data_IF_802945677428
#
_entry.id   IF_802945677428
#
_cell.length_a   1.000
_cell.length_b   1.000
_cell.length_c   1.000
_cell.angle_alpha   90.00
_cell.angle_beta   90.00
_cell.angle_gamma   90.00
#
_symmetry.space_group_name_H-M   'P 1'
#
loop_
_entity.id
_entity.type
_entity.pdbx_description
1 polymer ?
#
# COMPACT_ATOMS: atom_id res chain seq x y z
N UNK A 1 11.44 -8.84 -21.70
CA UNK A 1 11.32 -8.19 -20.70
C UNK A 1 11.09 -9.09 -19.44
N UNK A 2 12.75 -9.40 -18.75
CA UNK A 2 12.42 -10.01 -17.86
C UNK A 2 11.84 -9.52 -16.53
N UNK A 3 11.08 -9.30 -16.28
CA UNK A 3 10.28 -8.85 -15.07
C UNK A 3 10.97 -9.96 -13.48
N UNK A 4 11.41 -8.81 -12.77
CA UNK A 4 11.72 -9.26 -11.24
C UNK A 4 10.13 -9.88 -11.37
N UNK A 5 10.09 -10.77 -10.26
CA UNK A 5 9.24 -12.12 -9.89
C UNK A 5 8.93 -11.10 -8.27
N UNK A 6 9.76 -10.73 -7.43
CA UNK A 6 9.87 -10.00 -6.75
C UNK A 6 10.33 -8.32 -6.58
N UNK A 7 9.01 -8.23 -6.25
CA UNK A 7 9.13 -6.57 -6.17
C UNK A 7 9.03 -6.13 -5.01
N UNK A 8 9.91 -4.62 -4.44
CA UNK A 8 9.98 -4.19 -3.20
C UNK A 8 8.73 -3.59 -2.94
N UNK A 9 7.86 -3.19 -1.46
CA UNK A 9 6.63 -2.67 -1.48
C UNK A 9 6.33 -1.44 -2.16
N UNK A 10 7.38 -0.59 -2.38
CA UNK A 10 7.34 0.61 -3.31
C UNK A 10 6.72 0.21 -4.64
N UNK A 11 7.76 -0.97 -4.98
CA UNK A 11 7.48 -1.26 -6.64
C UNK A 11 6.14 -2.12 -6.79
N UNK A 12 5.76 -2.62 -5.70
CA UNK A 12 4.29 -3.06 -5.22
C UNK A 12 3.22 -2.19 -5.34
N UNK A 13 3.36 -1.04 -4.79
CA UNK A 13 2.79 0.21 -4.41
C UNK A 13 2.61 0.87 -6.21
N UNK A 14 3.61 1.08 -6.67
CA UNK A 14 3.49 1.55 -8.64
C UNK A 14 2.75 0.28 -8.80
N UNK A 15 2.88 -0.71 -8.88
CA UNK A 15 2.20 -1.74 -9.94
C UNK A 15 0.51 -1.45 -9.40
N UNK A 16 0.41 -1.61 -8.52
CA UNK A 16 -1.03 -1.61 -7.80
C UNK A 16 -1.59 -0.44 -8.07
N UNK A 17 -1.07 1.24 -7.95
CA UNK A 17 -1.40 2.01 -9.06
C UNK A 17 -1.48 2.69 -10.48
N UNK A 18 -0.76 1.66 -10.99
CA UNK A 18 -0.70 1.64 -12.80
C UNK A 18 -2.13 0.50 -12.97
N UNK A 19 -2.27 -0.55 -12.22
CA UNK A 19 -3.36 -1.61 -12.24
C UNK A 19 -4.47 -1.79 -11.85
N UNK A 20 -4.53 -0.90 -11.08
CA UNK A 20 -5.91 -0.36 -10.13
C UNK A 20 -6.68 1.24 -10.05
N UNK A 21 -5.62 1.54 -11.21
CA UNK A 21 -5.52 3.34 -11.09
C UNK A 21 -5.75 4.04 -9.52
N UNK A 22 -5.04 3.39 -8.95
CA UNK A 22 -5.47 4.08 -7.14
C UNK A 22 -4.30 3.78 -6.67
N UNK A 23 -3.59 5.13 -6.15
CA UNK A 23 -2.51 5.01 -5.20
C UNK A 23 -2.74 4.51 -3.57
N UNK A 24 -2.13 3.99 -3.00
CA UNK A 24 -2.25 3.23 -1.84
C UNK A 24 -1.02 3.39 -1.10
N UNK A 25 -1.15 3.62 0.36
CA UNK A 25 -0.04 4.16 1.32
C UNK A 25 0.55 2.81 1.79
N UNK A 26 1.79 3.00 2.24
CA UNK A 26 2.79 1.49 2.67
C UNK A 26 1.71 0.63 3.54
N UNK A 27 1.40 1.60 4.40
CA UNK A 27 0.87 1.10 5.59
C UNK A 27 -0.28 0.09 5.75
N UNK A 28 -1.22 1.14 4.84
CA UNK A 28 -2.38 0.57 4.43
C UNK A 28 -2.16 -0.51 3.73
N UNK A 29 -1.47 -0.86 2.85
CA UNK A 29 -0.97 -2.20 2.06
C UNK A 29 -0.10 -3.45 2.97
N UNK A 30 0.61 -2.78 4.03
CA UNK A 30 0.99 -4.10 5.28
C UNK A 30 -0.56 -3.95 6.05
N UNK A 31 -1.41 -3.80 5.86
CA UNK A 31 -2.72 -3.92 7.15
C UNK A 31 -3.38 -4.48 6.09
N UNK A 32 -3.26 -4.65 5.12
CA UNK A 32 -4.21 -5.61 4.09
C UNK A 32 -3.26 -7.20 4.01
N UNK A 33 -2.13 -6.96 4.02
CA UNK A 33 -1.24 -8.16 4.20
C UNK A 33 -1.23 -8.82 5.40
N UNK A 34 -1.23 -7.90 6.61
CA UNK A 34 -1.38 -8.44 7.88
C UNK A 34 -2.78 -9.06 7.70
N UNK A 35 -3.79 -8.50 7.37
CA UNK A 35 -5.40 -9.29 7.64
C UNK A 35 -5.60 -10.51 6.89
N UNK A 36 -4.22 -10.60 5.56
CA UNK A 36 -4.54 -11.59 4.38
C UNK A 36 -5.46 -11.35 3.57
N UNK A 37 -5.95 -9.67 3.28
CA UNK A 37 -6.76 -9.42 2.58
C UNK A 37 -6.04 -8.88 1.05
N UNK A 38 -4.65 -8.73 1.52
CA UNK A 38 -3.79 -8.73 0.75
C UNK A 38 -2.90 -9.62 0.16
N UNK A 39 -1.84 -9.21 -1.00
CA UNK A 39 -0.39 -10.10 -0.99
C UNK A 39 0.08 -10.87 -0.54
N UNK A 40 0.53 -12.21 -0.32
CA UNK A 40 1.18 -12.95 0.88
C UNK A 40 2.81 -12.03 0.62
N UNK A 41 3.36 -11.87 1.76
CA UNK A 41 4.95 -11.64 1.89
C UNK A 41 5.59 -13.00 0.92
N UNK A 42 6.37 -12.74 0.02
CA UNK A 42 7.03 -13.95 -0.62
C UNK A 42 8.40 -13.98 -0.20
N UNK A 43 8.78 -13.55 0.17
CA UNK A 43 10.42 -13.19 0.96
C UNK A 43 10.89 -11.81 1.95
N UNK A 44 11.84 -12.20 2.55
CA UNK A 44 12.03 -11.37 3.51
C UNK A 44 13.66 -11.39 3.46
N UNK A 45 13.96 -9.89 2.96
CA UNK A 45 15.50 -10.15 2.51
C UNK A 45 15.85 -9.19 3.69
N UNK A 46 16.40 -9.35 4.85
CA UNK A 46 16.46 -8.62 6.11
C UNK A 46 15.48 -7.62 6.30
N UNK A 47 15.42 -6.39 6.62
CA UNK A 47 14.47 -5.50 7.11
C UNK A 47 12.96 -5.49 5.87
N UNK A 48 13.61 -5.36 4.63
CA UNK A 48 12.92 -5.21 3.02
C UNK A 48 12.23 -6.78 2.84
N UNK A 49 10.77 -6.68 3.11
CA UNK A 49 10.11 -7.76 2.48
C UNK A 49 9.48 -7.41 1.17
N UNK A 50 10.21 -8.39 0.17
CA UNK A 50 9.35 -9.02 -1.28
C UNK A 50 8.26 -9.55 -1.71
N UNK A 51 7.52 -8.75 -2.10
CA UNK A 51 6.42 -9.30 -3.20
C UNK A 51 5.96 -9.59 -4.31
N UNK A 52 5.64 -11.33 -4.43
CA UNK A 52 5.58 -11.55 -5.90
C UNK A 52 4.44 -10.45 -6.95
N UNK A 53 5.13 -10.40 -7.84
CA UNK A 53 4.64 -9.28 -8.72
C UNK A 53 3.20 -9.91 -9.58
N UNK A 54 3.09 -11.12 -9.95
CA UNK A 54 1.85 -12.02 -10.10
C UNK A 54 0.54 -11.84 -9.12
N UNK A 55 0.92 -11.94 -8.12
CA UNK A 55 0.00 -11.97 -6.73
C UNK A 55 0.10 -10.52 -6.65
N UNK A 56 0.27 -9.37 -6.55
CA UNK A 56 0.50 -8.14 -6.42
C UNK A 56 -0.56 -7.80 -7.80
N UNK A 57 -0.49 -7.86 -8.73
CA UNK A 57 -1.43 -7.78 -10.36
C UNK A 57 -2.42 -8.30 -9.96
N UNK A 58 -2.47 -9.74 -9.76
CA UNK A 58 -4.08 -10.44 -9.46
C UNK A 58 -4.76 -9.53 -8.01
N UNK A 59 -3.99 -9.33 -6.89
CA UNK A 59 -5.05 -9.08 -6.34
C UNK A 59 -5.34 -7.07 -6.92
N UNK A 60 -4.57 -6.54 -7.22
CA UNK A 60 -4.56 -5.22 -7.99
C UNK A 60 -6.31 -5.47 -8.61
N UNK A 61 -5.99 -6.65 -9.93
CA UNK A 61 -7.07 -6.58 -10.69
C UNK A 61 -8.64 -7.30 -10.03
N UNK A 62 -8.47 -8.14 -8.97
CA UNK A 62 -9.52 -8.35 -8.22
C UNK A 62 -9.68 -7.51 -7.02
N UNK A 63 -9.37 -6.40 -6.62
CA UNK A 63 -9.19 -5.91 -5.17
C UNK A 63 -10.26 -5.34 -4.88
N UNK A 64 -11.14 -6.07 -3.95
CA UNK A 64 -12.28 -5.65 -3.23
C UNK A 64 -12.55 -4.64 -3.41
N UNK A 65 -13.04 -3.63 -4.43
CA UNK A 65 -13.18 -2.76 -4.73
C UNK A 65 -14.17 -1.39 -3.93
N UNK A 66 -13.34 -0.30 -3.14
CA UNK A 66 -14.17 0.70 -2.65
C UNK A 66 -15.48 0.56 -1.78
N UNK A 67 -14.66 -0.43 -0.51
CA UNK A 67 -15.19 0.51 1.00
C UNK A 67 -14.79 1.87 0.96
N UNK A 68 -15.98 2.53 0.56
CA UNK A 68 -15.83 4.12 0.72
C UNK A 68 -15.25 4.18 1.53
N UNK A 69 -13.54 4.93 1.02
CA UNK A 69 -12.70 5.52 1.85
C UNK A 69 -12.59 6.70 0.73
N UNK A 70 -13.06 7.65 -0.21
CA UNK A 70 -12.88 8.99 -0.12
C UNK A 70 -12.16 9.53 0.91
N UNK A 71 -11.38 9.33 1.79
CA UNK A 71 -11.08 10.12 2.77
C UNK A 71 -9.44 10.15 2.69
N UNK A 72 -9.11 11.47 3.19
CA UNK A 72 -8.08 12.12 3.41
C UNK A 72 -7.17 12.51 2.28
N UNK A 73 -7.25 13.25 1.75
CA UNK A 73 -6.88 14.34 1.41
C UNK A 73 -7.44 15.37 2.27
N UNK A 74 -7.15 15.30 3.35
CA UNK A 74 -6.92 16.32 4.25
C UNK A 74 -5.60 16.67 4.66
N UNK A 75 -5.83 18.06 4.11
CA UNK A 75 -5.06 18.87 4.53
C UNK A 75 -4.78 19.17 6.07
N UNK A 76 -3.51 18.42 6.85
CA UNK A 76 -3.39 18.83 7.84
C UNK A 76 -1.82 18.77 8.33
N UNK A 77 -1.50 19.68 7.59
CA UNK A 77 0.03 20.31 7.15
C UNK A 77 -0.38 21.91 8.16
N UNK A 78 -0.24 21.30 9.26
CA UNK A 78 0.25 23.11 10.58
C UNK A 78 -0.51 22.62 11.80
N UNK A 79 -0.04 22.52 12.75
CA UNK A 79 -0.65 23.24 14.59
C UNK A 79 -1.66 22.76 14.91
N UNK A 80 -1.54 21.64 15.75
CA UNK A 80 -2.17 21.62 17.16
C UNK A 80 -1.13 21.40 17.66
N UNK A 81 -0.20 22.21 18.69
CA UNK A 81 -0.47 22.83 20.33
C UNK A 81 0.02 24.05 20.65
N UNK A 82 -0.63 25.00 20.87
CA UNK A 82 -0.12 25.82 22.42
C UNK A 82 -1.31 26.55 22.65
N UNK A 83 -2.11 26.41 23.33
CA UNK A 83 -2.62 26.92 24.20
C UNK A 83 -3.35 26.28 25.60
N UNK A 84 -2.83 26.53 27.07
CA UNK A 84 -2.80 28.30 27.51
C UNK A 84 -2.37 28.72 28.42
N UNK A 85 -1.93 30.05 28.69
CA UNK A 85 -2.53 30.24 30.06
C UNK A 85 -2.01 32.02 30.29
N UNK A 86 -2.98 32.82 30.68
CA UNK A 86 -3.30 34.34 31.34
C UNK A 86 -5.09 34.48 31.20
#
# INVERSE_FOLDING_TARGET
MVGKNLLTTAEALALIEEVSGSAIKPDTFYSYSKRGQGPAPKEKVGRTVLWDKKEIENWARNRPGRGTRTDLTRTRSGRQDDRPST
#
